data_IF_038073734379
#
_entry.id   IF_038073734379
#
_cell.length_a   1.000
_cell.length_b   1.000
_cell.length_c   1.000
_cell.angle_alpha   90.00
_cell.angle_beta   90.00
_cell.angle_gamma   90.00
#
_symmetry.space_group_name_H-M   'P 1'
#
loop_
_entity.id
_entity.type
_entity.pdbx_description
1 polymer ?
#
# COMPACT_ATOMS: atom_id res chain seq x y z
N UNK A 1 5.90 14.46 -67.99
CA UNK A 1 5.38 13.75 -66.77
C UNK A 1 7.33 13.50 -66.04
N UNK A 2 7.82 14.07 -65.49
CA UNK A 2 9.26 13.30 -64.75
C UNK A 2 8.86 12.28 -63.97
N UNK A 3 9.08 10.88 -64.33
CA UNK A 3 9.15 9.74 -63.81
C UNK A 3 10.38 9.88 -62.76
N UNK A 4 10.17 10.11 -61.61
CA UNK A 4 11.49 9.77 -60.63
C UNK A 4 11.49 8.62 -60.17
N UNK A 5 12.84 7.80 -59.90
CA UNK A 5 12.57 6.83 -59.57
C UNK A 5 13.20 6.74 -58.40
N UNK A 6 12.77 5.35 -57.85
CA UNK A 6 12.57 4.99 -56.16
C UNK A 6 14.00 3.96 -56.09
N UNK A 7 14.92 3.73 -55.37
CA UNK A 7 15.24 2.40 -54.93
C UNK A 7 14.72 2.01 -53.41
N UNK A 8 13.67 1.04 -53.87
CA UNK A 8 13.28 0.70 -52.80
C UNK A 8 13.28 -0.92 -52.27
N UNK A 9 13.63 -0.20 -50.80
CA UNK A 9 14.11 -1.94 -49.92
C UNK A 9 12.32 -2.48 -49.24
N UNK A 10 12.58 -3.76 -49.93
CA UNK A 10 10.93 -4.58 -49.10
C UNK A 10 10.95 -5.33 -48.06
N UNK A 11 10.19 -4.79 -46.93
CA UNK A 11 10.17 -5.31 -45.58
C UNK A 11 8.97 -6.35 -46.03
N UNK A 12 9.11 -7.76 -46.33
CA UNK A 12 7.98 -8.74 -46.65
C UNK A 12 7.51 -10.03 -45.10
N UNK A 13 8.65 -9.80 -44.69
CA UNK A 13 8.93 -11.18 -43.92
C UNK A 13 8.66 -10.16 -42.21
N UNK A 14 7.79 -11.24 -41.20
CA UNK A 14 7.12 -10.33 -40.11
C UNK A 14 7.97 -9.57 -39.33
N UNK A 15 9.92 -10.33 -39.72
CA UNK A 15 10.91 -10.05 -38.66
C UNK A 15 11.26 -8.30 -39.26
N UNK A 16 11.40 -8.22 -40.42
CA UNK A 16 11.82 -7.22 -41.54
C UNK A 16 10.54 -5.75 -41.01
N UNK A 17 9.69 -6.20 -40.83
CA UNK A 17 8.49 -5.07 -40.94
C UNK A 17 8.21 -5.14 -39.03
N UNK A 18 8.94 -5.70 -38.28
CA UNK A 18 8.84 -5.42 -36.82
C UNK A 18 9.94 -4.32 -36.80
N UNK A 19 10.98 -4.73 -37.46
CA UNK A 19 12.24 -3.98 -37.07
C UNK A 19 12.56 -2.80 -37.74
N UNK A 20 11.56 -2.86 -39.34
CA UNK A 20 11.24 -1.17 -40.39
C UNK A 20 13.20 -0.66 -40.09
N UNK A 21 12.61 0.51 -40.22
CA UNK A 21 14.17 1.08 -39.94
C UNK A 21 14.63 1.48 -38.39
N UNK A 22 14.56 0.59 -37.60
CA UNK A 22 14.68 0.10 -36.33
C UNK A 22 16.13 0.21 -36.10
N UNK A 23 17.36 0.64 -35.22
CA UNK A 23 18.77 0.85 -34.95
C UNK A 23 19.35 0.55 -37.16
N UNK A 24 18.63 1.44 -37.86
CA UNK A 24 19.31 1.32 -39.00
C UNK A 24 19.48 2.98 -39.21
N UNK A 25 20.89 3.41 -40.16
CA UNK A 25 20.93 4.66 -40.75
C UNK A 25 19.70 5.36 -41.50
N UNK A 26 19.61 6.64 -41.31
CA UNK A 26 18.53 7.23 -42.23
C UNK A 26 18.61 6.89 -43.84
N UNK A 27 18.00 6.68 -44.40
CA UNK A 27 17.89 6.32 -45.94
C UNK A 27 17.96 7.61 -46.71
N UNK A 28 18.74 7.11 -47.75
CA UNK A 28 19.67 8.46 -48.23
C UNK A 28 18.51 8.77 -49.68
N UNK A 29 19.05 9.91 -49.61
CA UNK A 29 17.68 10.36 -50.87
C UNK A 29 17.24 9.71 -51.92
N UNK A 30 16.19 9.25 -52.68
CA UNK A 30 15.80 8.36 -53.35
C UNK A 30 15.49 7.14 -53.01
N UNK A 31 15.72 6.78 -51.49
CA UNK A 31 15.97 5.59 -51.17
C UNK A 31 14.53 5.51 -50.06
N UNK A 32 13.98 4.12 -50.24
CA UNK A 32 12.59 4.14 -49.18
C UNK A 32 12.38 2.44 -48.51
N UNK A 33 12.28 2.30 -47.62
CA UNK A 33 11.77 1.25 -47.35
C UNK A 33 9.92 0.74 -47.56
N UNK A 34 9.58 -0.04 -48.27
CA UNK A 34 8.54 -0.14 -48.54
C UNK A 34 7.84 -1.55 -47.44
N UNK A 35 7.12 -1.38 -46.57
CA UNK A 35 6.76 -2.25 -45.37
C UNK A 35 5.15 -3.04 -45.88
N UNK A 36 4.85 -3.71 -46.48
CA UNK A 36 3.91 -4.84 -46.97
C UNK A 36 3.73 -5.92 -45.80
N UNK A 37 2.32 -6.40 -45.71
CA UNK A 37 0.99 -5.23 -45.11
C UNK A 37 1.66 -4.26 -44.22
N UNK A 38 1.08 -3.07 -44.47
CA UNK A 38 1.44 -1.94 -43.47
C UNK A 38 0.29 -0.92 -42.90
N UNK A 39 0.07 -0.66 -42.39
CA UNK A 39 -1.43 0.04 -42.53
C UNK A 39 -1.13 1.14 -40.87
N UNK A 40 0.18 0.57 -40.23
CA UNK A 40 0.38 1.55 -38.87
C UNK A 40 1.83 1.77 -38.62
N UNK A 41 2.28 2.79 -38.35
CA UNK A 41 3.92 2.55 -37.76
C UNK A 41 4.34 3.86 -36.74
N UNK A 42 4.84 2.83 -35.59
CA UNK A 42 5.01 3.84 -34.54
C UNK A 42 6.86 4.10 -34.99
N UNK A 43 7.36 5.05 -34.32
CA UNK A 43 8.61 5.73 -34.16
C UNK A 43 9.30 5.53 -32.57
N UNK A 44 8.74 4.73 -32.14
CA UNK A 44 9.37 4.24 -30.75
C UNK A 44 10.74 3.72 -30.71
N UNK A 45 11.57 3.91 -29.76
CA UNK A 45 13.08 3.82 -30.36
C UNK A 45 14.07 4.15 -31.55
N UNK A 46 13.28 4.70 -32.27
CA UNK A 46 14.00 5.31 -33.60
C UNK A 46 15.00 6.80 -32.93
N UNK A 47 15.83 6.96 -33.79
CA UNK A 47 16.93 8.05 -33.51
C UNK A 47 17.00 9.02 -34.00
N UNK A 48 16.03 9.26 -35.62
CA UNK A 48 15.65 10.60 -36.46
C UNK A 48 14.43 10.66 -36.75
N UNK A 49 13.50 11.64 -37.02
CA UNK A 49 12.48 11.56 -37.87
C UNK A 49 12.04 10.85 -39.07
N UNK A 50 11.00 10.24 -39.59
CA UNK A 50 11.16 10.11 -40.65
C UNK A 50 9.28 10.25 -41.46
N UNK A 51 9.60 10.16 -42.87
CA UNK A 51 8.68 10.65 -43.57
C UNK A 51 7.97 9.55 -43.68
N UNK A 52 6.27 9.36 -43.58
CA UNK A 52 6.16 8.05 -43.54
C UNK A 52 4.95 8.31 -44.80
N UNK A 53 4.58 7.80 -45.82
CA UNK A 53 3.95 7.76 -46.78
C UNK A 53 2.39 6.45 -47.29
N UNK A 54 1.64 6.37 -46.79
CA UNK A 54 0.59 5.28 -46.63
C UNK A 54 0.11 5.02 -48.04
N UNK A 55 -0.07 4.18 -48.73
CA UNK A 55 -0.71 3.55 -50.15
C UNK A 55 -1.53 2.84 -49.65
N UNK A 56 -2.54 2.42 -50.84
CA UNK A 56 -4.03 1.40 -50.47
C UNK A 56 -2.99 0.64 -51.46
N UNK A 57 -4.12 -0.72 -51.73
CA UNK A 57 -4.26 -1.80 -52.63
C UNK A 57 -3.53 -1.55 -54.13
N UNK A 58 -3.92 -0.51 -54.60
CA UNK A 58 -3.36 -0.01 -55.90
C UNK A 58 -2.36 0.74 -55.85
N UNK A 59 -1.07 0.87 -54.95
CA UNK A 59 -0.67 1.70 -55.03
C UNK A 59 -0.69 3.39 -54.84
N UNK A 60 -2.25 3.63 -54.68
CA UNK A 60 -2.14 5.42 -54.52
C UNK A 60 -1.54 5.17 -53.13
N UNK A 61 -1.23 7.14 -53.20
CA UNK A 61 -1.46 7.65 -51.83
C UNK A 61 -1.94 8.10 -51.11
N UNK A 62 -2.76 7.04 -49.88
CA UNK A 62 -4.13 7.62 -49.50
C UNK A 62 -3.90 8.73 -47.98
N UNK A 63 -2.54 8.36 -47.51
CA UNK A 63 -2.22 9.54 -46.40
C UNK A 63 -0.88 9.79 -46.38
N UNK A 64 0.09 11.19 -46.69
CA UNK A 64 0.76 11.25 -45.77
C UNK A 64 1.36 12.26 -44.43
N UNK A 65 2.48 11.73 -43.59
CA UNK A 65 2.61 11.98 -42.79
C UNK A 65 4.21 12.54 -42.96
N UNK A 66 4.45 13.64 -42.34
CA UNK A 66 6.11 14.55 -42.51
C UNK A 66 6.53 14.38 -41.31
N UNK A 67 7.90 14.03 -41.44
CA UNK A 67 8.71 14.17 -40.22
C UNK A 67 8.14 13.29 -39.05
N UNK A 68 8.22 12.56 -38.82
CA UNK A 68 7.35 11.40 -37.92
C UNK A 68 7.90 11.80 -36.75
N UNK A 69 8.59 12.23 -36.01
CA UNK A 69 9.35 12.64 -34.79
C UNK A 69 9.53 11.09 -33.97
N UNK A 70 10.49 10.70 -32.85
CA UNK A 70 10.54 9.60 -32.49
C UNK A 70 9.31 9.45 -31.19
N UNK A 71 8.89 8.63 -30.87
CA UNK A 71 8.25 8.30 -29.87
C UNK A 71 6.83 8.64 -29.81
N UNK A 72 6.41 8.61 -31.32
CA UNK A 72 5.17 8.82 -32.29
C UNK A 72 4.76 7.54 -32.73
N UNK A 73 3.00 8.05 -33.11
CA UNK A 73 2.40 6.79 -33.94
C UNK A 73 1.62 7.23 -35.08
N UNK A 74 1.57 6.43 -36.45
CA UNK A 74 0.64 7.15 -37.44
C UNK A 74 -0.16 5.59 -38.07
N UNK A 75 -1.34 6.39 -38.31
CA UNK A 75 -2.34 4.85 -39.12
C UNK A 75 -2.65 5.43 -39.61
N UNK A 76 -2.80 4.57 -41.28
CA UNK A 76 -4.06 4.82 -41.93
C UNK A 76 -4.86 3.58 -42.11
N UNK A 77 -6.35 3.43 -41.49
CA UNK A 77 -6.39 2.01 -42.13
C UNK A 77 -7.44 1.59 -43.59
N UNK A 78 -7.02 2.55 -44.43
CA UNK A 78 -7.43 3.24 -45.75
C UNK A 78 -5.94 2.32 -46.65
N UNK A 79 -5.03 2.22 -45.52
CA UNK A 79 -3.59 1.62 -46.34
C UNK A 79 -3.38 -0.06 -45.89
N UNK A 80 -2.44 -0.35 -47.17
CA UNK A 80 -2.21 -1.62 -47.33
C UNK A 80 -0.31 -1.87 -47.50
N UNK A 81 -0.04 -0.20 -47.89
CA UNK A 81 1.18 -0.48 -48.05
C UNK A 81 1.91 0.49 -47.26
N UNK A 82 2.98 0.73 -46.43
CA UNK A 82 3.88 2.31 -46.08
C UNK A 82 4.62 2.14 -46.47
N UNK A 83 5.30 3.22 -46.98
CA UNK A 83 6.84 3.63 -47.61
C UNK A 83 7.34 4.72 -46.42
N UNK A 84 8.58 4.28 -46.04
CA UNK A 84 9.34 4.90 -44.99
C UNK A 84 10.50 5.81 -45.74
N UNK A 85 10.29 7.21 -45.67
CA UNK A 85 11.57 7.57 -46.00
C UNK A 85 12.48 8.53 -45.58
N UNK A 86 13.96 9.19 -45.50
CA UNK A 86 13.80 10.47 -44.97
C UNK A 86 13.10 11.80 -45.08
N UNK A 87 13.17 12.15 -43.70
CA UNK A 87 12.27 13.47 -43.16
C UNK A 87 12.33 14.29 -44.36
N UNK A 88 11.17 14.53 -44.97
CA UNK A 88 11.47 16.06 -46.17
C UNK A 88 11.32 15.02 -47.77
N UNK A 89 11.92 13.93 -47.62
CA UNK A 89 11.63 13.36 -48.87
C UNK A 89 10.36 12.85 -49.77
N UNK A 90 9.29 12.67 -48.50
CA UNK A 90 8.19 12.38 -49.68
C UNK A 90 7.74 13.83 -50.42
N UNK A 91 7.58 15.29 -49.72
CA UNK A 91 7.68 16.11 -50.40
C UNK A 91 8.70 17.04 -51.72
N UNK A 92 9.81 16.30 -51.38
CA UNK A 92 10.74 16.67 -52.53
C UNK A 92 10.61 15.84 -53.80
N UNK A 93 9.74 14.88 -53.48
CA UNK A 93 9.28 13.51 -54.61
C UNK A 93 7.95 14.00 -55.15
N UNK A 94 7.01 14.88 -54.45
CA UNK A 94 5.61 15.33 -54.84
C UNK A 94 4.87 13.85 -54.09
N UNK A 95 4.93 13.17 -53.12
CA UNK A 95 4.15 11.95 -53.42
C UNK A 95 2.83 12.53 -52.09
N UNK A 96 1.94 13.19 -52.60
CA UNK A 96 0.74 13.56 -52.13
C UNK A 96 -0.46 12.55 -52.28
N UNK A 97 -1.35 12.94 -51.27
CA UNK A 97 -2.74 12.05 -51.37
C UNK A 97 -3.51 12.09 -52.69
N UNK A 98 -3.47 10.41 -53.51
CA UNK A 98 -4.15 10.86 -54.84
C UNK A 98 -3.19 10.30 -55.72
N UNK A 99 -1.28 10.75 -55.82
CA UNK A 99 -0.70 10.28 -56.30
C UNK A 99 -0.32 8.62 -56.52
N UNK A 100 -0.23 8.00 -57.49
CA UNK A 100 -0.73 6.93 -57.74
C UNK A 100 1.20 6.63 -57.67
N UNK A 101 1.89 5.87 -57.35
CA UNK A 101 3.09 4.91 -57.45
C UNK A 101 3.00 3.73 -57.98
N UNK A 102 3.85 3.64 -59.21
CA UNK A 102 4.21 2.27 -59.60
C UNK A 102 5.01 0.77 -58.91
N UNK A 103 4.43 0.38 -58.12
CA UNK A 103 5.29 -0.52 -57.34
C UNK A 103 5.88 -1.49 -57.43
N UNK A 104 5.81 -1.61 -59.34
CA UNK A 104 6.25 -3.09 -60.37
C UNK A 104 7.66 -2.48 -60.19
N UNK A 105 8.02 -4.05 -60.26
CA UNK A 105 9.91 -4.13 -60.45
C UNK A 105 10.32 -3.39 -61.81
N UNK A 106 11.59 -2.68 -62.18
CA UNK A 106 11.86 -2.19 -63.15
C UNK A 106 11.89 -3.44 -64.49
N UNK A 107 12.30 -4.59 -63.85
CA UNK A 107 12.67 -5.58 -65.12
C UNK A 107 11.54 -6.99 -64.19
N UNK A 108 11.52 -7.93 -65.27
CA UNK A 108 11.35 -9.06 -64.75
C UNK A 108 12.37 -9.90 -64.19
N UNK A 109 11.24 -10.43 -62.63
CA UNK A 109 12.12 -11.30 -61.65
C UNK A 109 11.61 -12.32 -61.65
N UNK A 110 11.97 -14.10 -62.06
CA UNK A 110 11.12 -14.96 -62.40
C UNK A 110 10.91 -14.78 -60.60
N UNK A 111 9.26 -15.63 -60.75
CA UNK A 111 8.20 -15.67 -59.38
C UNK A 111 8.87 -16.41 -58.74
N UNK A 112 9.30 -16.19 -57.29
CA UNK A 112 8.97 -16.85 -56.08
C UNK A 112 8.42 -17.43 -55.85
N UNK A 113 7.80 -18.28 -55.35
CA UNK A 113 6.55 -19.48 -55.21
C UNK A 113 6.08 -18.35 -53.46
N UNK A 114 4.55 -18.43 -53.95
CA UNK A 114 4.02 -17.33 -52.89
C UNK A 114 3.56 -18.52 -51.97
N UNK A 115 4.64 -18.38 -50.59
CA UNK A 115 3.59 -19.47 -49.81
C UNK A 115 2.45 -18.96 -48.77
N UNK A 116 1.43 -18.31 -49.00
CA UNK A 116 0.51 -18.05 -48.52
C UNK A 116 0.60 -17.66 -46.79
N UNK A 117 0.74 -16.44 -46.24
CA UNK A 117 0.60 -16.34 -44.93
C UNK A 117 -0.61 -16.21 -44.32
N UNK A 118 -0.91 -17.31 -43.80
CA UNK A 118 -2.18 -17.78 -43.28
C UNK A 118 -1.67 -17.67 -41.53
N UNK A 119 -1.54 -16.38 -41.08
CA UNK A 119 -1.89 -16.28 -39.30
C UNK A 119 -0.53 -15.81 -38.08
N UNK A 120 -0.23 -14.78 -39.35
CA UNK A 120 0.64 -13.75 -38.14
C UNK A 120 0.24 -13.46 -37.23
N UNK A 121 -1.32 -12.84 -37.10
CA UNK A 121 -1.84 -11.95 -35.84
C UNK A 121 -1.84 -12.80 -34.58
N UNK A 122 -2.21 -14.64 -35.25
CA UNK A 122 -2.31 -15.83 -34.78
C UNK A 122 -1.21 -16.13 -33.81
N UNK A 123 0.24 -15.99 -34.33
CA UNK A 123 1.20 -16.01 -33.66
C UNK A 123 1.67 -14.84 -32.79
N UNK A 124 1.38 -13.86 -33.11
CA UNK A 124 1.27 -12.41 -32.39
C UNK A 124 0.68 -12.83 -31.36
N UNK A 125 -0.81 -13.37 -31.07
CA UNK A 125 -1.26 -13.24 -30.10
C UNK A 125 -1.15 -14.26 -29.54
N UNK A 126 -0.77 -15.55 -29.78
CA UNK A 126 0.49 -16.72 -28.85
C UNK A 126 1.32 -16.55 -28.40
N UNK A 127 1.96 -15.35 -28.56
CA UNK A 127 3.27 -15.06 -28.00
C UNK A 127 3.31 -14.14 -26.68
N UNK A 128 2.25 -12.92 -27.15
CA UNK A 128 2.15 -11.60 -26.64
C UNK A 128 1.01 -11.89 -25.56
N UNK A 129 -0.07 -12.57 -25.93
CA UNK A 129 -1.01 -12.78 -24.73
C UNK A 129 -1.00 -13.67 -23.88
N UNK A 130 -0.25 -14.87 -23.80
CA UNK A 130 -0.31 -15.37 -22.53
C UNK A 130 1.16 -14.42 -21.84
N UNK A 131 2.05 -13.61 -21.82
CA UNK A 131 2.49 -12.75 -21.59
C UNK A 131 2.05 -11.31 -20.82
N UNK A 132 0.95 -11.22 -21.82
CA UNK A 132 0.67 -9.68 -20.94
C UNK A 132 -0.93 -10.35 -19.81
N UNK A 133 -1.22 -11.41 -20.16
CA UNK A 133 -2.19 -12.54 -19.11
C UNK A 133 -0.98 -12.71 -17.96
N UNK A 134 -0.05 -12.80 -17.64
CA UNK A 134 0.38 -13.21 -16.93
C UNK A 134 0.78 -11.93 -16.41
N UNK A 135 1.02 -10.98 -17.30
CA UNK A 135 1.48 -9.62 -15.89
C UNK A 135 0.03 -9.32 -15.62
N UNK A 136 -1.36 -9.45 -16.10
CA UNK A 136 -2.53 -9.19 -15.79
C UNK A 136 -2.63 -10.14 -14.66
N UNK A 137 -2.03 -11.51 -14.44
CA UNK A 137 -2.61 -12.43 -13.17
C UNK A 137 -1.71 -11.67 -12.02
N UNK A 138 -0.18 -11.31 -12.35
CA UNK A 138 0.57 -10.65 -11.34
C UNK A 138 0.34 -9.52 -10.79
N UNK A 139 -0.58 -8.27 -11.24
CA UNK A 139 -1.07 -7.31 -11.05
C UNK A 139 -1.99 -7.81 -9.97
N UNK A 140 -3.22 -8.54 -10.58
CA UNK A 140 -4.34 -8.70 -9.17
C UNK A 140 -3.61 -9.69 -8.40
N UNK A 141 -2.76 -10.54 -8.25
CA UNK A 141 -2.57 -10.92 -7.22
C UNK A 141 -1.40 -9.95 -5.65
N UNK A 142 -0.74 -9.07 -6.81
CA UNK A 142 -0.59 -7.53 -6.14
C UNK A 142 -1.63 -7.07 -5.38
N UNK A 143 -2.73 -6.79 -5.91
CA UNK A 143 -3.85 -6.25 -5.29
C UNK A 143 -4.46 -6.76 -4.09
N UNK A 144 -4.54 -8.20 -4.19
CA UNK A 144 -4.86 -9.49 -3.42
C UNK A 144 -4.12 -9.20 -1.92
N UNK A 145 -2.68 -9.22 -2.32
CA UNK A 145 -1.26 -9.01 -1.19
C UNK A 145 -1.54 -7.64 -0.65
N UNK A 146 -2.11 -6.42 -0.78
CA UNK A 146 -2.32 -5.28 -0.36
C UNK A 146 -3.81 -5.61 0.25
N UNK A 147 -4.72 -5.76 -0.17
CA UNK A 147 -5.58 -6.52 0.83
C UNK A 147 -5.08 -7.18 2.13
N UNK A 148 -4.39 -8.20 1.66
CA UNK A 148 -4.06 -8.68 2.31
C UNK A 148 -3.11 -8.12 3.84
N UNK A 149 -2.60 -7.39 3.32
CA UNK A 149 -1.71 -6.35 4.16
C UNK A 149 -2.69 -5.56 4.94
N UNK A 150 -3.37 -4.74 4.36
CA UNK A 150 -4.14 -3.95 5.08
C UNK A 150 -4.64 -4.62 5.72
N UNK A 151 -5.62 -5.99 6.04
CA UNK A 151 -6.19 -6.39 6.82
C UNK A 151 -5.12 -6.68 8.17
N UNK A 152 -3.91 -7.48 7.83
CA UNK A 152 -3.11 -7.67 8.59
C UNK A 152 -2.77 -6.30 9.63
N UNK A 153 -2.52 -5.56 9.09
CA UNK A 153 -2.26 -4.37 9.61
C UNK A 153 -3.06 -3.89 10.61
N UNK A 154 -4.92 -3.80 10.33
CA UNK A 154 -6.21 -3.74 11.14
C UNK A 154 -5.99 -4.28 12.47
N UNK A 155 -5.63 -6.08 11.76
CA UNK A 155 -6.03 -7.08 13.31
C UNK A 155 -4.31 -7.03 14.26
N UNK A 156 -3.18 -6.07 13.78
CA UNK A 156 -2.20 -6.48 14.41
C UNK A 156 -1.91 -4.62 15.52
N UNK A 157 -2.75 -3.73 14.89
CA UNK A 157 -3.50 -2.91 15.84
C UNK A 157 -4.22 -3.54 16.81
N UNK A 158 -5.53 -3.88 16.43
CA UNK A 158 -6.57 -4.29 17.66
C UNK A 158 -5.85 -5.35 18.30
N UNK A 159 -4.94 -6.16 17.99
CA UNK A 159 -3.86 -7.16 19.09
C UNK A 159 -3.26 -6.30 19.70
N UNK A 160 -2.45 -5.11 19.83
CA UNK A 160 -1.71 -4.12 20.19
C UNK A 160 -2.68 -3.83 20.91
N UNK A 161 -3.71 -2.74 20.76
CA UNK A 161 -4.93 -2.10 21.43
C UNK A 161 -5.38 -3.24 22.47
N UNK A 162 -5.77 -4.66 22.47
CA UNK A 162 -6.19 -5.19 23.68
C UNK A 162 -4.96 -5.82 24.33
N UNK A 163 -3.75 -5.51 24.35
CA UNK A 163 -2.05 -5.87 24.65
C UNK A 163 -2.15 -4.76 25.72
N UNK A 164 -2.33 -3.49 25.36
CA UNK A 164 -2.17 -2.19 26.16
C UNK A 164 -2.99 -2.48 27.00
N UNK A 165 -4.16 -3.04 26.79
CA UNK A 165 -4.88 -2.55 27.97
C UNK A 165 -5.04 -4.30 29.17
N UNK A 166 -4.60 -5.07 28.80
CA UNK A 166 -4.84 -6.62 29.10
C UNK A 166 -2.96 -6.63 29.70
N UNK A 167 -2.58 -6.15 30.40
CA UNK A 167 -1.24 -6.09 30.76
C UNK A 167 -0.10 -6.78 29.91
N UNK A 168 -0.48 -6.89 28.39
CA UNK A 168 0.52 -7.17 27.67
C UNK A 168 0.23 -8.69 27.37
N UNK A 169 -1.28 -9.76 27.88
CA UNK A 169 -0.68 -11.34 28.41
C UNK A 169 -0.93 -11.33 26.26
N UNK A 170 0.10 -12.70 26.60
CA UNK A 170 -0.38 -13.10 25.19
C UNK A 170 -1.98 -13.64 24.30
N UNK A 171 -2.34 -14.58 25.29
CA UNK A 171 -3.59 -14.49 25.32
C UNK A 171 -4.75 -13.21 24.65
N UNK A 172 -4.79 -12.48 25.32
CA UNK A 172 -5.62 -11.75 25.00
C UNK A 172 -4.72 -10.62 23.46
N UNK A 173 -3.64 -10.42 23.34
CA UNK A 173 -3.36 -10.42 22.29
C UNK A 173 -3.73 -11.10 20.80
N UNK A 174 -3.25 -12.79 21.19
CA UNK A 174 -4.45 -13.84 20.19
C UNK A 174 -5.38 -13.55 19.86
N UNK A 175 -5.92 -13.69 20.83
CA UNK A 175 -8.02 -13.19 20.90
C UNK A 175 -8.22 -12.64 19.86
N UNK A 176 -7.64 -11.34 20.00
CA UNK A 176 -8.12 -9.85 19.76
C UNK A 176 -7.30 -9.88 17.86
N UNK A 177 -6.39 -10.36 17.77
CA UNK A 177 -5.69 -10.86 16.00
C UNK A 177 -6.70 -11.72 15.34
N UNK A 178 -7.39 -12.77 16.15
CA UNK A 178 -7.74 -13.64 15.56
C UNK A 178 -9.31 -13.72 15.39
N UNK A 179 -10.09 -12.51 16.57
CA UNK A 179 -10.99 -11.50 15.96
C UNK A 179 -11.22 -10.52 14.56
N UNK A 180 -10.08 -9.76 14.32
CA UNK A 180 -9.76 -9.34 13.65
C UNK A 180 -9.37 -9.86 12.50
N UNK A 181 -8.85 -10.91 12.16
CA UNK A 181 -8.78 -11.83 10.93
C UNK A 181 -9.54 -12.31 10.08
N UNK A 182 -11.02 -12.31 11.61
CA UNK A 182 -12.13 -13.19 11.12
C UNK A 182 -12.83 -12.21 9.71
N UNK A 183 -12.62 -11.07 9.18
CA UNK A 183 -12.95 -10.41 7.86
C UNK A 183 -12.45 -10.65 6.69
N UNK A 184 -11.36 -11.12 7.13
CA UNK A 184 -10.33 -11.41 6.02
C UNK A 184 -10.96 -13.20 5.43
N UNK A 185 -11.30 -13.67 6.40
CA UNK A 185 -11.68 -14.89 6.06
C UNK A 185 -13.10 -15.30 5.44
N UNK A 186 -13.74 -14.39 5.64
CA UNK A 186 -15.21 -14.30 5.21
C UNK A 186 -15.87 -13.62 6.28
N UNK A 187 -17.14 -12.85 5.73
CA UNK A 187 -18.61 -12.33 6.74
C UNK A 187 -19.54 -13.55 7.32
N UNK A 188 -20.24 -12.64 7.42
CA UNK A 188 -21.65 -13.07 7.44
C UNK A 188 -22.86 -12.13 8.19
N UNK A 189 -23.80 -12.25 7.75
CA UNK A 189 -24.81 -11.31 7.92
C UNK A 189 -25.53 -12.16 9.42
N UNK A 190 -25.56 -13.44 9.27
CA UNK A 190 -26.06 -14.22 10.53
C UNK A 190 -24.80 -14.80 11.41
N UNK A 191 -24.93 -15.00 12.95
CA UNK A 191 -24.48 -15.73 13.75
C UNK A 191 -23.53 -16.48 13.33
N UNK A 192 -24.48 -17.74 12.50
CA UNK A 192 -23.75 -19.14 11.76
C UNK A 192 -22.83 -18.60 10.97
N UNK A 193 -22.98 -17.63 9.39
CA UNK A 193 -21.88 -18.01 8.53
C UNK A 193 -20.66 -16.91 9.56
N UNK A 194 -21.02 -16.40 10.55
CA UNK A 194 -19.82 -15.59 10.56
C UNK A 194 -19.27 -16.33 12.01
N UNK A 195 -19.35 -17.38 12.55
CA UNK A 195 -18.70 -18.61 13.34
C UNK A 195 -18.71 -19.60 12.23
N UNK A 196 -18.24 -19.66 11.21
CA UNK A 196 -18.07 -20.36 10.10
C UNK A 196 -16.86 -19.45 9.26
N UNK A 197 -16.53 -18.54 9.36
CA UNK A 197 -15.66 -17.48 9.64
C UNK A 197 -14.59 -17.25 10.45
N UNK A 198 -15.67 -17.25 11.41
CA UNK A 198 -14.36 -17.34 12.42
C UNK A 198 -13.24 -18.83 12.55
N UNK A 199 -13.91 -19.68 12.82
CA UNK A 199 -13.76 -21.00 12.31
C UNK A 199 -12.62 -20.92 11.18
N UNK A 200 -12.61 -20.81 10.30
CA UNK A 200 -11.44 -20.19 8.90
C UNK A 200 -10.52 -19.61 9.63
N UNK A 201 -10.59 -18.70 10.61
CA UNK A 201 -9.62 -17.99 11.17
C UNK A 201 -9.05 -18.46 11.90
N UNK A 202 -9.67 -19.48 13.19
CA UNK A 202 -8.41 -20.00 13.92
C UNK A 202 -7.57 -21.05 13.36
N UNK A 203 -8.28 -21.55 12.37
CA UNK A 203 -7.37 -23.03 11.66
C UNK A 203 -6.65 -22.29 10.88
N UNK A 204 -6.15 -21.00 10.44
CA UNK A 204 -5.20 -20.01 10.54
C UNK A 204 -3.84 -20.26 11.17
N UNK A 205 -4.21 -20.53 12.58
CA UNK A 205 -3.53 -20.02 13.22
C UNK A 205 -1.92 -20.22 13.83
N UNK A 206 -2.10 -21.66 13.31
CA UNK A 206 -0.49 -21.68 13.15
C UNK A 206 0.64 -21.58 12.02
N UNK A 207 -0.15 -20.29 11.08
CA UNK A 207 0.62 -19.77 10.16
C UNK A 207 0.59 -18.22 10.36
N UNK A 208 0.82 -17.71 11.42
CA UNK A 208 0.71 -16.42 12.08
C UNK A 208 1.74 -16.61 13.43
N UNK A 209 2.49 -15.92 13.23
CA UNK A 209 3.28 -16.31 14.47
C UNK A 209 3.32 -14.44 14.82
N UNK A 210 3.06 -14.07 16.40
CA UNK A 210 3.20 -13.19 16.93
C UNK A 210 4.20 -12.99 17.51
N UNK A 211 5.17 -11.98 17.74
CA UNK A 211 6.25 -11.62 18.61
C UNK A 211 6.05 -10.44 19.46
N UNK A 212 6.46 -10.63 20.71
CA UNK A 212 6.65 -9.17 21.71
C UNK A 212 7.73 -8.96 21.58
N UNK A 213 8.25 -7.96 20.87
CA UNK A 213 9.75 -7.05 21.00
C UNK A 213 9.89 -6.62 22.01
N UNK A 214 8.84 -5.74 22.65
CA UNK A 214 9.31 -5.20 23.75
C UNK A 214 7.32 -4.99 23.96
N UNK A 215 7.34 -5.22 25.87
CA UNK A 215 8.47 -4.97 27.07
C UNK A 215 9.21 -6.48 26.89
N UNK A 216 10.90 -6.15 26.90
CA UNK A 216 11.77 -7.02 26.84
C UNK A 216 12.01 -7.73 28.08
N UNK A 217 12.42 -9.35 28.27
CA UNK A 217 12.88 -9.71 29.56
C UNK A 217 13.83 -8.68 30.47
N UNK A 218 15.04 -8.23 29.62
CA UNK A 218 15.98 -7.06 30.20
C UNK A 218 15.15 -5.72 30.78
N UNK A 219 13.79 -5.52 29.94
CA UNK A 219 12.69 -4.45 30.66
C UNK A 219 12.58 -4.85 31.80
N UNK A 220 12.18 -6.00 31.76
CA UNK A 220 11.62 -6.73 33.39
C UNK A 220 13.03 -6.56 34.19
N UNK A 221 13.80 -6.66 33.97
CA UNK A 221 15.21 -6.57 35.20
C UNK A 221 15.69 -5.23 35.74
N UNK A 222 15.38 -4.40 34.71
CA UNK A 222 15.83 -2.95 35.38
C UNK A 222 14.61 -2.34 35.82
N UNK A 223 12.95 -2.45 35.32
CA UNK A 223 12.33 -1.77 35.48
C UNK A 223 10.80 -2.55 36.91
N UNK A 224 10.82 -3.75 36.79
CA UNK A 224 9.77 -4.21 37.70
C UNK A 224 9.78 -3.78 38.93
N UNK A 225 8.68 -3.61 39.32
CA UNK A 225 8.10 -3.04 41.02
C UNK A 225 7.78 -4.20 41.72
N UNK A 226 8.41 -5.04 42.83
CA UNK A 226 7.51 -5.83 43.56
C UNK A 226 6.25 -5.39 44.41
N UNK A 227 6.44 -4.44 44.69
CA UNK A 227 5.30 -2.96 45.59
C UNK A 227 3.89 -3.39 45.08
N UNK A 228 4.00 -2.93 43.53
CA UNK A 228 2.76 -3.23 42.33
C UNK A 228 2.54 -4.56 42.02
N UNK A 229 3.23 -5.32 41.53
CA UNK A 229 3.15 -6.81 41.57
C UNK A 229 2.31 -7.73 42.84
N UNK A 230 2.78 -7.16 43.96
CA UNK A 230 2.33 -7.64 44.97
C UNK A 230 0.65 -6.68 44.99
N UNK A 231 0.53 -5.61 44.88
CA UNK A 231 -0.81 -5.04 44.78
C UNK A 231 -1.93 -5.85 43.71
N UNK A 232 -0.94 -6.42 42.75
CA UNK A 232 -1.84 -6.63 41.91
C UNK A 232 -2.55 -8.25 41.50
N UNK A 233 -1.72 -9.04 42.51
CA UNK A 233 -1.79 -10.06 42.76
C UNK A 233 -0.94 -10.90 41.77
N UNK A 234 -0.09 -10.49 41.31
CA UNK A 234 0.87 -10.80 40.38
C UNK A 234 1.97 -11.83 40.36
N UNK A 235 1.98 -12.94 39.71
CA UNK A 235 3.51 -14.06 40.23
C UNK A 235 4.72 -13.73 39.41
N UNK A 236 4.19 -12.65 37.94
CA UNK A 236 5.33 -12.56 37.33
C UNK A 236 5.53 -10.58 37.89
N UNK A 237 6.70 -10.34 36.90
CA UNK A 237 7.31 -9.15 36.90
C UNK A 237 6.51 -8.35 36.66
N UNK A 238 6.23 -6.91 37.27
CA UNK A 238 5.25 -5.69 36.62
C UNK A 238 6.13 -4.57 36.67
N UNK A 239 5.81 -3.88 35.63
CA UNK A 239 6.53 -2.66 35.35
C UNK A 239 5.06 -1.28 35.31
N UNK A 240 5.63 -0.57 36.06
CA UNK A 240 4.89 0.73 36.96
C UNK A 240 4.27 1.34 35.30
N UNK A 241 3.38 1.39 35.34
CA UNK A 241 2.53 2.34 33.73
C UNK A 241 2.18 3.66 34.09
N UNK A 242 2.04 4.18 35.49
CA UNK A 242 1.85 5.56 35.71
C UNK A 242 2.68 6.85 36.17
N UNK A 243 2.40 7.66 36.02
CA UNK A 243 3.53 8.90 36.30
C UNK A 243 5.00 8.88 35.38
N UNK A 244 5.07 8.26 34.45
CA UNK A 244 5.95 7.92 33.68
C UNK A 244 6.81 9.14 33.30
N UNK A 245 6.14 10.78 32.69
CA UNK A 245 6.81 11.64 32.47
C UNK A 245 7.73 12.08 33.78
N UNK A 246 7.43 11.84 35.32
CA UNK A 246 8.38 12.10 36.12
C UNK A 246 8.96 11.06 37.10
N UNK A 247 9.04 9.83 36.47
CA UNK A 247 9.67 8.80 37.29
C UNK A 247 10.62 8.04 36.17
N UNK A 248 11.81 7.91 36.80
CA UNK A 248 12.71 6.68 35.79
C UNK A 248 12.94 5.72 36.17
N UNK A 249 12.40 5.48 37.75
CA UNK A 249 12.69 4.23 38.07
C UNK A 249 11.40 3.80 39.05
N UNK A 250 10.96 2.90 39.32
CA UNK A 250 9.50 2.40 40.19
C UNK A 250 10.22 3.14 41.88
N UNK A 251 8.96 3.78 42.30
CA UNK A 251 8.80 4.22 43.38
C UNK A 251 9.34 3.43 44.33
N UNK A 252 8.98 1.91 44.74
CA UNK A 252 9.85 0.87 45.48
C UNK A 252 11.04 0.21 45.05
N UNK A 253 11.52 0.90 43.92
CA UNK A 253 12.89 0.90 43.61
C UNK A 253 13.64 1.89 43.01
N UNK A 254 13.92 3.13 43.99
CA UNK A 254 14.62 4.21 43.71
C UNK A 254 16.31 4.34 42.74
N UNK A 255 16.82 2.77 43.21
CA UNK A 255 18.05 2.50 42.69
C UNK A 255 17.79 1.79 41.26
N UNK A 256 16.96 1.77 40.40
CA UNK A 256 16.80 0.78 39.28
C UNK A 256 18.47 1.40 38.05
N UNK A 257 18.55 0.23 37.48
CA UNK A 257 19.07 1.00 35.65
C UNK A 257 18.51 1.55 35.08
N UNK A 258 18.26 2.78 35.28
CA UNK A 258 17.42 3.55 34.49
C UNK A 258 18.02 4.30 33.17
N UNK A 259 19.71 4.01 33.37
CA UNK A 259 20.18 4.94 32.30
C UNK A 259 20.80 3.78 31.03
N UNK A 260 19.63 4.39 29.93
CA UNK A 260 19.78 3.26 28.64
C UNK A 260 21.28 3.09 28.49
N UNK A 261 21.92 4.05 28.53
CA UNK A 261 23.29 3.36 28.37
C UNK A 261 24.26 2.88 28.51
N UNK A 262 23.59 2.07 30.15
CA UNK A 262 24.28 1.21 30.73
C UNK A 262 23.24 0.38 31.38
N UNK A 263 22.36 0.13 31.14
CA UNK A 263 20.86 -1.14 31.23
C UNK A 263 20.79 -2.17 30.79
N UNK A 264 20.39 -3.26 31.37
CA UNK A 264 20.61 -4.09 30.05
C UNK A 264 19.63 -4.21 29.26
N UNK A 265 18.33 -3.44 29.19
CA UNK A 265 17.49 -3.03 28.09
C UNK A 265 17.84 -2.28 26.98
N UNK A 266 19.03 -1.46 27.52
CA UNK A 266 19.12 -0.34 26.26
C UNK A 266 17.84 0.73 26.23
N UNK A 267 16.97 0.99 27.53
CA UNK A 267 15.63 1.55 26.98
C UNK A 267 15.45 2.34 28.70
N UNK A 268 14.46 3.45 28.23
CA UNK A 268 13.54 3.93 29.30
C UNK A 268 12.76 3.75 30.15
N UNK A 269 12.40 4.01 31.24
CA UNK A 269 10.97 3.58 31.73
C UNK A 269 10.03 3.36 31.06
N UNK A 270 10.27 4.44 29.99
CA UNK A 270 8.85 4.84 28.89
C UNK A 270 9.16 4.30 27.90
N UNK A 271 10.21 3.74 27.26
CA UNK A 271 10.61 2.59 26.33
C UNK A 271 9.73 1.46 26.68
N UNK A 272 10.38 1.07 27.75
CA UNK A 272 9.61 -0.23 28.42
C UNK A 272 8.10 -0.32 28.63
N UNK A 273 7.67 0.94 28.65
CA UNK A 273 6.12 1.39 28.47
C UNK A 273 5.45 0.96 27.33
N UNK A 274 6.86 0.54 26.14
CA UNK A 274 5.62 0.49 24.68
C UNK A 274 5.65 -0.09 24.26
N UNK A 275 4.22 -1.37 24.23
CA UNK A 275 4.03 -2.38 23.61
C UNK A 275 4.66 -2.45 22.25
N UNK A 276 5.25 -3.50 21.74
CA UNK A 276 5.77 -3.55 20.28
C UNK A 276 5.79 -4.77 19.72
N UNK A 277 5.00 -4.90 19.08
CA UNK A 277 4.61 -6.38 18.20
C UNK A 277 5.05 -6.62 16.94
N UNK A 278 5.78 -7.33 17.08
CA UNK A 278 5.70 -8.11 15.10
C UNK A 278 4.91 -9.53 14.47
N UNK A 279 4.40 -9.10 14.03
CA UNK A 279 3.04 -10.32 13.55
C UNK A 279 3.46 -10.66 11.96
N UNK A 280 3.94 -12.11 12.10
CA UNK A 280 3.95 -12.70 10.43
C UNK A 280 2.90 -13.26 10.23
N UNK A 281 2.72 -13.32 8.87
CA UNK A 281 1.27 -14.02 8.14
C UNK A 281 1.79 -14.36 7.01
N UNK A 282 1.31 -15.92 6.84
CA UNK A 282 1.38 -16.67 5.61
C UNK A 282 0.05 -16.29 4.99
N UNK A 283 0.17 -16.05 3.72
CA UNK A 283 -0.98 -16.04 2.73
C UNK A 283 -1.25 -16.86 2.30
N UNK A 284 -2.57 -17.88 2.35
CA UNK A 284 -3.10 -19.29 1.98
C UNK A 284 -2.76 -19.00 0.77
N UNK A 285 -2.63 -20.49 0.14
CA UNK A 285 -2.78 -20.34 -1.27
C UNK A 285 -4.21 -20.44 -2.20
N UNK A 286 -4.94 -20.80 -0.97
CA UNK A 286 -6.52 -20.60 -1.62
C UNK A 286 -7.02 -19.11 -1.79
N UNK A 287 -6.15 -17.85 -1.50
CA UNK A 287 -6.38 -16.57 -1.37
C UNK A 287 -5.53 -16.12 -2.55
N UNK A 288 -4.60 -16.65 -3.02
CA UNK A 288 -3.96 -16.55 -4.49
C UNK A 288 -4.16 -17.05 -5.79
N UNK A 289 -4.13 -15.76 -7.02
CA UNK A 289 -3.84 -16.22 -8.16
C UNK A 289 -3.49 -17.33 -8.36
N UNK A 290 -4.13 -17.98 -9.34
CA UNK A 290 -2.75 -19.38 -9.67
C UNK A 290 -2.07 -19.16 -10.95
N UNK A 291 -1.46 -19.70 -11.04
CA UNK A 291 0.02 -19.37 -11.44
C UNK A 291 0.93 -17.89 -11.02
N UNK A 292 -0.10 -16.61 -10.74
CA UNK A 292 0.76 -15.57 -9.85
C UNK A 292 1.60 -16.21 -8.38
N UNK A 293 0.58 -16.58 -8.24
CA UNK A 293 1.00 -16.64 -6.34
C UNK A 293 2.19 -17.57 -6.02
N UNK A 294 2.11 -19.25 -6.87
CA UNK A 294 2.96 -19.86 -7.01
C UNK A 294 4.37 -19.42 -7.58
N UNK A 295 4.71 -18.56 -8.32
CA UNK A 295 5.48 -17.85 -9.17
C UNK A 295 6.06 -16.63 -7.84
N UNK A 296 5.11 -16.05 -7.47
CA UNK A 296 5.64 -14.97 -6.21
C UNK A 296 6.27 -15.72 -5.02
N UNK A 297 5.83 -16.84 -4.52
CA UNK A 297 6.41 -17.52 -3.63
C UNK A 297 7.80 -18.14 -3.94
N UNK A 298 7.74 -18.82 -5.27
CA UNK A 298 9.09 -19.61 -5.59
C UNK A 298 10.26 -18.10 -5.47
N UNK A 299 9.58 -17.30 -6.23
CA UNK A 299 10.60 -16.01 -6.91
C UNK A 299 11.26 -15.88 -4.89
N UNK A 300 10.16 -15.41 -4.19
CA UNK A 300 10.67 -15.24 -2.65
C UNK A 300 11.44 -15.96 -2.60
N UNK A 301 11.80 -17.48 -2.27
CA UNK A 301 12.48 -18.98 -1.72
C UNK A 301 14.19 -18.14 -2.39
N UNK A 302 14.04 -17.94 -4.33
CA UNK A 302 15.23 -17.64 -4.70
C UNK A 302 15.87 -16.59 -4.16
N UNK A 303 15.09 -14.95 -4.20
CA UNK A 303 15.77 -14.30 -3.70
C UNK A 303 15.89 -13.59 -2.60
N UNK A 304 15.58 -14.64 -1.04
CA UNK A 304 15.24 -14.46 -0.12
C UNK A 304 16.65 -15.48 0.62
N UNK A 305 17.35 -16.05 -0.26
CA UNK A 305 17.62 -17.62 -0.01
C UNK A 305 18.53 -17.75 1.52
N UNK A 306 18.69 -16.45 1.69
CA UNK A 306 19.53 -16.78 3.20
C UNK A 306 19.00 -16.22 4.04
N UNK A 307 17.22 -16.12 3.83
CA UNK A 307 16.63 -16.32 5.32
C UNK A 307 17.00 -17.48 6.32
N UNK A 308 17.57 -16.54 7.81
CA UNK A 308 17.35 -17.50 8.67
C UNK A 308 16.50 -18.06 9.34
N UNK A 309 15.11 -17.48 9.31
CA UNK A 309 13.59 -17.59 9.66
C UNK A 309 13.22 -18.96 9.65
N UNK A 310 13.36 -20.13 10.17
CA UNK A 310 12.73 -21.62 9.88
C UNK A 310 11.18 -21.19 9.70
N UNK A 311 10.43 -20.36 10.66
CA UNK A 311 9.31 -19.94 10.36
C UNK A 311 8.81 -19.70 9.22
N UNK A 312 9.24 -18.66 8.53
CA UNK A 312 9.19 -17.70 7.39
C UNK A 312 9.74 -18.91 5.76
N UNK A 313 10.85 -19.72 6.12
CA UNK A 313 10.90 -20.56 5.14
C UNK A 313 10.00 -22.03 5.17
N UNK A 314 9.34 -22.22 6.30
CA UNK A 314 8.17 -23.19 6.33
C UNK A 314 6.85 -22.59 5.67
N UNK A 315 6.75 -21.60 5.97
CA UNK A 315 5.67 -20.69 4.96
C UNK A 315 5.82 -20.85 3.73
N UNK A 316 7.21 -20.36 3.45
CA UNK A 316 7.08 -20.45 1.95
C UNK A 316 7.34 -21.98 1.17
N UNK A 317 7.93 -22.88 2.23
CA UNK A 317 7.60 -24.40 1.51
C UNK A 317 6.33 -24.77 1.51
N UNK A 318 5.39 -24.15 2.51
CA UNK A 318 3.72 -24.78 2.26
C UNK A 318 2.93 -23.81 1.45
N UNK A 319 4.04 -23.12 0.61
CA UNK A 319 3.27 -22.05 -0.98
C UNK A 319 2.67 -21.35 -0.17
N UNK A 320 2.96 -21.05 1.03
CA UNK A 320 2.65 -19.30 1.36
C UNK A 320 2.99 -18.38 0.90
N UNK A 321 2.65 -16.88 1.02
CA UNK A 321 3.51 -15.90 0.69
C UNK A 321 3.04 -15.35 1.69
N UNK A 322 4.82 -15.36 2.73
CA UNK A 322 4.77 -14.23 4.14
C UNK A 322 4.51 -13.06 4.10
N UNK A 323 3.65 -12.59 5.13
CA UNK A 323 4.06 -10.98 5.20
C UNK A 323 3.94 -10.69 6.08
N UNK A 324 4.81 -9.34 6.91
CA UNK A 324 5.17 -9.26 8.39
C UNK A 324 4.37 -7.53 9.00
N UNK A 325 3.78 -7.72 9.70
CA UNK A 325 3.16 -6.47 10.18
C UNK A 325 3.76 -5.76 11.59
N UNK A 326 4.08 -4.97 11.91
CA UNK A 326 4.72 -4.27 12.76
C UNK A 326 3.88 -2.96 13.61
N UNK A 327 3.83 -3.24 14.54
CA UNK A 327 3.03 -1.75 15.54
C UNK A 327 3.79 -1.37 16.71
N UNK A 328 3.75 -0.43 17.17
CA UNK A 328 3.74 -0.43 18.57
C UNK A 328 3.02 0.78 19.15
N UNK A 329 2.64 0.73 20.46
CA UNK A 329 1.55 1.20 20.81
C UNK A 329 2.01 1.23 22.40
N UNK A 330 1.61 2.63 23.28
CA UNK A 330 1.99 2.66 24.33
C UNK A 330 0.92 2.49 25.63
N UNK A 331 1.37 1.54 26.75
CA UNK A 331 0.57 0.57 27.42
C UNK A 331 -0.39 1.74 28.41
N UNK A 332 -1.26 0.65 28.44
CA UNK A 332 -2.76 1.69 29.35
C UNK A 332 -2.83 0.74 29.95
N UNK A 333 -2.05 -0.48 30.78
CA UNK A 333 -2.41 -0.90 32.20
C UNK A 333 -0.55 -1.59 32.29
N UNK A 334 -0.42 -1.83 33.68
CA UNK A 334 0.74 -2.34 33.59
C UNK A 334 1.44 -3.62 33.20
N UNK A 335 2.33 -3.45 32.04
CA UNK A 335 2.37 -4.73 31.48
C UNK A 335 3.28 -5.47 32.64
N UNK A 336 2.73 -7.06 32.65
CA UNK A 336 2.74 -8.06 33.54
C UNK A 336 4.28 -9.19 32.62
N UNK A 337 5.41 -9.51 32.76
CA UNK A 337 6.25 -10.70 32.27
C UNK A 337 5.74 -12.11 32.12
N UNK A 338 4.52 -12.44 31.20
CA UNK A 338 4.27 -13.37 30.94
C UNK A 338 5.42 -14.12 29.86
N UNK A 339 5.36 -15.98 29.72
CA UNK A 339 6.57 -16.48 29.21
C UNK A 339 6.60 -16.23 27.66
N UNK A 340 6.35 -15.55 27.37
CA UNK A 340 6.77 -15.06 25.61
C UNK A 340 7.26 -13.70 26.09
N UNK A 341 7.97 -13.01 26.91
CA UNK A 341 9.04 -11.92 27.25
C UNK A 341 10.25 -11.87 25.91
N UNK A 342 9.85 -11.61 24.99
CA UNK A 342 10.48 -11.47 23.91
C UNK A 342 11.66 -12.86 23.89
N UNK A 343 11.45 -13.48 22.53
CA UNK A 343 12.22 -14.54 21.70
C UNK A 343 12.13 -14.50 20.07
N UNK A 344 12.94 -14.54 19.41
CA UNK A 344 14.46 -14.46 19.60
C UNK A 344 15.06 -13.22 19.43
N UNK A 345 16.40 -13.12 20.52
CA UNK A 345 17.15 -12.14 20.36
C UNK A 345 17.07 -11.37 20.93
N UNK A 346 17.93 -10.70 22.38
CA UNK A 346 18.40 -9.53 23.04
C UNK A 346 17.91 -8.47 21.86
N UNK A 347 17.03 -7.49 22.41
CA UNK A 347 16.65 -6.04 21.45
C UNK A 347 18.15 -5.74 20.77
N UNK A 348 18.38 -6.09 19.39
CA UNK A 348 19.30 -5.55 18.80
C UNK A 348 20.79 -6.63 18.82
N UNK A 349 21.34 -7.71 19.52
CA UNK A 349 21.79 -8.54 18.96
C UNK A 349 23.14 -7.70 19.62
N UNK A 350 22.84 -6.68 20.73
CA UNK A 350 23.54 -6.16 21.96
C UNK A 350 24.31 -5.14 20.95
N UNK A 351 23.56 -4.46 19.90
CA UNK A 351 24.35 -3.42 19.20
C UNK A 351 22.71 -2.02 19.05
N UNK A 352 22.30 -1.43 19.46
CA UNK A 352 20.91 -0.52 19.22
C UNK A 352 21.57 0.00 17.53
N UNK A 353 21.03 -0.65 16.54
CA UNK A 353 20.66 0.34 15.23
C UNK A 353 19.60 0.79 15.16
N UNK A 354 19.31 2.11 15.24
CA UNK A 354 18.88 3.06 14.71
C UNK A 354 18.00 2.97 14.08
N UNK A 355 16.34 2.51 13.28
CA UNK A 355 15.82 2.17 12.79
C UNK A 355 15.88 3.48 11.72
N UNK A 356 16.67 4.79 11.78
CA UNK A 356 16.78 5.77 10.92
C UNK A 356 16.30 6.87 11.59
N UNK A 357 16.48 8.41 11.06
CA UNK A 357 15.22 9.05 11.69
C UNK A 357 13.86 8.99 10.41
N UNK A 358 13.35 9.09 11.40
CA UNK A 358 11.55 8.99 10.70
C UNK A 358 12.11 9.99 9.30
N UNK A 359 11.73 9.45 7.98
CA UNK A 359 10.99 9.46 7.19
C UNK A 359 11.07 11.69 7.02
N UNK A 360 11.75 12.03 6.75
CA UNK A 360 11.17 13.89 6.91
C UNK A 360 10.41 14.20 6.36
N UNK A 361 9.15 13.70 6.71
CA UNK A 361 8.09 14.26 6.31
C UNK A 361 7.87 15.88 5.90
N UNK A 362 7.62 16.30 5.42
CA UNK A 362 7.26 17.53 5.07
C UNK A 362 6.46 17.73 6.50
N UNK A 363 6.63 18.53 7.23
CA UNK A 363 6.08 18.68 8.27
C UNK A 363 4.37 18.78 8.54
N UNK A 364 3.82 17.74 9.74
CA UNK A 364 2.51 18.02 9.60
C UNK A 364 1.47 18.78 8.90
N UNK A 365 1.07 18.73 8.24
CA UNK A 365 0.55 19.60 7.31
C UNK A 365 -0.72 21.06 8.26
N UNK A 366 -0.20 21.94 8.21
CA UNK A 366 -0.72 23.03 8.93
C UNK A 366 -2.32 23.13 8.79
N UNK A 367 -3.03 22.90 10.23
CA UNK A 367 -4.68 22.25 10.09
C UNK A 367 -5.18 23.13 9.17
N UNK A 368 -5.87 22.91 7.98
CA UNK A 368 -6.65 23.59 7.13
C UNK A 368 -7.60 24.63 8.36
N UNK A 369 -7.63 26.07 7.80
CA UNK A 369 -8.36 26.94 8.50
C UNK A 369 -9.99 26.86 8.80
N UNK A 370 -10.51 25.82 8.22
CA UNK A 370 -11.98 25.25 8.01
C UNK A 370 -12.16 24.41 9.05
N UNK A 371 -11.05 23.95 9.86
CA UNK A 371 -11.29 22.76 10.86
C UNK A 371 -11.84 23.92 12.38
N UNK A 372 -12.79 23.15 13.09
CA UNK A 372 -13.29 24.25 14.14
C UNK A 372 -12.53 23.85 15.67
N UNK A 373 -11.85 22.28 15.38
CA UNK A 373 -10.92 22.08 16.36
C UNK A 373 -9.38 22.70 16.41
N UNK A 374 -9.12 23.90 15.78
CA UNK A 374 -7.96 24.16 15.83
C UNK A 374 -8.09 25.70 15.96
N UNK A 375 -8.47 26.07 16.70
CA UNK A 375 -8.37 28.10 17.46
C UNK A 375 -7.06 27.92 18.17
N UNK A 376 -6.37 29.10 17.25
CA UNK A 376 -4.94 29.51 18.04
C UNK A 376 -5.52 29.82 19.62
N UNK A 377 -4.79 29.24 20.57
CA UNK A 377 -4.75 29.61 22.18
C UNK A 377 -4.71 31.35 22.22
N UNK A 378 -5.67 32.24 22.93
CA UNK A 378 -5.79 33.28 22.86
C UNK A 378 -4.57 33.61 23.64
N UNK A 379 -3.82 34.74 23.06
CA UNK A 379 -2.83 35.56 24.37
C UNK A 379 -3.08 36.14 24.85
N UNK A 380 -2.45 35.81 26.10
CA UNK A 380 -2.67 36.67 27.19
C UNK A 380 -2.87 38.00 27.10
N UNK A 381 -3.79 38.68 27.72
CA UNK A 381 -3.31 40.51 27.82
C UNK A 381 -2.46 40.60 28.73
N UNK A 382 -1.94 41.46 28.04
CA UNK A 382 -0.88 42.48 28.69
C UNK A 382 -1.77 43.64 29.41
N UNK A 383 -1.70 43.28 30.70
CA UNK A 383 -1.73 44.74 31.73
C UNK A 383 -2.48 44.30 32.40
N UNK A 384 -2.85 45.12 34.21
CA UNK A 384 -3.99 44.97 35.25
C UNK A 384 -5.30 45.68 35.06
N UNK A 385 -6.13 44.78 34.58
CA UNK A 385 -7.25 45.54 34.98
C UNK A 385 -8.01 45.16 36.42
N UNK A 386 -8.72 45.92 37.04
CA UNK A 386 -8.92 45.64 38.51
C UNK A 386 -9.51 44.51 38.84
N UNK A 387 -9.26 44.06 39.86
CA UNK A 387 -10.24 42.69 40.59
C UNK A 387 -11.32 43.14 40.87
N UNK A 388 -12.63 42.67 40.43
CA UNK A 388 -13.65 42.81 41.61
C UNK A 388 -13.64 41.79 42.64
N UNK A 389 -13.99 41.74 43.80
CA UNK A 389 -14.33 41.41 45.09
C UNK A 389 -14.63 40.00 44.64
N UNK A 390 -14.17 38.61 45.57
CA UNK A 390 -15.04 37.20 45.39
C UNK A 390 -16.03 37.15 45.70
N UNK A 391 -17.44 36.88 45.05
CA UNK A 391 -18.66 36.70 45.54
C UNK A 391 -18.45 35.13 45.65
N UNK A 392 -19.70 34.64 46.81
CA UNK A 392 -19.50 33.09 47.57
C UNK A 392 -20.11 32.37 46.12
N UNK A 393 -19.20 31.20 46.57
CA UNK A 393 -19.43 29.54 45.70
C UNK A 393 -20.33 29.27 45.81
N UNK A 394 -20.96 28.80 44.41
CA UNK A 394 -22.12 27.89 44.09
C UNK A 394 -21.92 26.81 44.43
N UNK A 395 -22.35 25.97 45.68
CA UNK A 395 -22.28 24.66 45.97
C UNK A 395 -23.93 23.90 45.00
N UNK A 396 -23.77 23.09 44.33
CA UNK A 396 -24.30 22.11 43.84
C UNK A 396 -25.13 21.27 44.84
N UNK A 397 -26.33 21.60 45.33
CA UNK A 397 -27.05 20.66 46.50
C UNK A 397 -27.59 19.25 46.00
N UNK A 398 -27.32 18.56 44.37
CA UNK A 398 -27.84 17.91 43.83
C UNK A 398 -26.79 16.80 43.44
N UNK A 399 -25.53 17.09 43.51
CA UNK A 399 -24.23 16.64 43.19
C UNK A 399 -23.07 16.34 44.54
N UNK A 400 -23.11 17.14 45.72
CA UNK A 400 -22.40 17.36 46.39
C UNK A 400 -23.17 16.69 48.26
N UNK A 401 -22.84 15.34 48.10
CA UNK A 401 -23.56 15.00 50.24
C UNK A 401 -22.51 15.62 50.70
N UNK A 402 -22.81 16.91 51.66
CA UNK A 402 -22.26 17.72 52.67
C UNK A 402 -22.82 19.26 52.41
N UNK A 403 -23.58 19.70 51.28
CA UNK A 403 -23.90 20.88 51.62
C UNK A 403 -25.67 21.04 52.43
N UNK A 404 -25.82 22.14 53.28
CA UNK A 404 -26.90 21.98 54.02
C UNK A 404 -27.99 22.51 53.41
N UNK A 405 -28.98 22.18 53.43
CA UNK A 405 -30.75 22.46 52.70
C UNK A 405 -30.93 23.45 52.64
N UNK A 406 -30.99 23.86 51.65
CA UNK A 406 -31.77 25.77 51.37
C UNK A 406 -33.35 25.69 51.71
N UNK A 407 -33.64 26.82 52.08
CA UNK A 407 -34.95 26.91 52.93
C UNK A 407 -36.21 26.75 51.73
N UNK A 408 -37.16 25.99 52.13
CA UNK A 408 -38.39 25.81 51.34
C UNK A 408 -39.15 26.61 51.04
N UNK A 409 -39.69 26.18 48.99
CA UNK A 409 -39.72 27.35 48.60
C UNK A 409 -41.69 26.98 48.86
N UNK A 410 -42.33 27.50 49.42
CA UNK A 410 -43.95 28.00 49.15
C UNK A 410 -44.02 28.53 47.70
N UNK A 411 -44.65 27.70 46.92
CA UNK A 411 -45.42 28.19 45.85
C UNK A 411 -46.06 29.64 45.46
N UNK A 412 -46.65 30.46 45.02
CA UNK A 412 -47.60 31.43 44.76
C UNK A 412 -48.95 31.22 44.59
N UNK A 413 -49.99 31.68 45.15
CA UNK A 413 -51.33 30.96 45.06
C UNK A 413 -52.24 30.88 43.99
N UNK A 414 -51.42 31.66 42.87
CA UNK A 414 -52.24 32.29 41.79
C UNK A 414 -51.93 31.25 40.48
N UNK A 415 -50.79 30.56 40.35
CA UNK A 415 -50.88 29.45 38.93
C UNK A 415 -51.87 29.00 38.64
N UNK A 416 -52.92 28.56 39.19
CA UNK A 416 -54.13 27.75 38.60
C UNK A 416 -55.41 27.91 37.69
N UNK A 417 -55.34 29.37 37.77
CA UNK A 417 -56.15 30.14 37.05
C UNK A 417 -55.66 30.60 35.61
N UNK A 418 -55.54 29.30 34.40
CA UNK A 418 -55.28 29.42 32.87
C UNK A 418 -55.67 28.26 32.19
N UNK A 419 -55.77 27.53 32.32
CA UNK A 419 -56.06 26.36 31.46
C UNK A 419 -57.56 25.61 31.94
N UNK A 420 -58.49 26.37 30.38
CA UNK A 420 -59.90 25.69 30.17
C UNK A 420 -59.72 24.22 29.55
N UNK A 421 -60.35 23.45 30.18
CA UNK A 421 -60.61 21.95 29.42
C UNK A 421 -61.54 21.74 28.66
N UNK A 422 -61.23 21.59 27.29
CA UNK A 422 -62.51 20.79 26.38
C UNK A 422 -61.55 20.55 25.31
N UNK A 423 -61.84 19.05 24.98
CA UNK A 423 -62.22 18.29 23.88
C UNK A 423 -63.23 18.26 23.26
N UNK A 424 -63.44 17.92 21.59
CA UNK A 424 -64.20 17.74 20.83
C UNK A 424 -64.15 16.47 20.04
N UNK A 425 -64.74 15.46 19.91
CA UNK A 425 -64.80 14.65 18.83
C UNK A 425 -66.02 14.53 18.20
N UNK A 426 -66.02 13.72 16.94
CA UNK A 426 -65.18 12.60 16.26
C UNK A 426 -64.64 13.22 14.86
#
# INVERSE_FOLDING_TARGET
MSTDTLIVHRAERWSDRLRGLLGKPQPAAGHALLITPCASVHTAFMRYPIDIVFLNGQGCVVKRVEALRPWRIAACWRARHTLELAAGEARRLGLEPGVAVDLAPAAPHAPIPCRGERGATLVEFVIVGPLALFILLVLMQYALLFHARSQLNYATFEAARAGTVANARPTAIRAAFDRAMTGYHGGGTTTAELAASRARALAEAPFARIELLSPTRESFDDYHSPALAARMGSSGRVIPNTNLAYLACPIDRPACHSDPATNASGQTLQDANLLKLRITYGIPAKKQIPLAGPFMARALAVLDAADGDAFRAGLIADGRIPIVAHTVMRMQSPPIEAGNASNPGAGNAGKPVDPGPAPQGSGLPACPVTDPACMPEREPPSGPDPVPDPGPIQCDPLTDPGCRSLPSCRAPADWLKGISTSPTPP
#
